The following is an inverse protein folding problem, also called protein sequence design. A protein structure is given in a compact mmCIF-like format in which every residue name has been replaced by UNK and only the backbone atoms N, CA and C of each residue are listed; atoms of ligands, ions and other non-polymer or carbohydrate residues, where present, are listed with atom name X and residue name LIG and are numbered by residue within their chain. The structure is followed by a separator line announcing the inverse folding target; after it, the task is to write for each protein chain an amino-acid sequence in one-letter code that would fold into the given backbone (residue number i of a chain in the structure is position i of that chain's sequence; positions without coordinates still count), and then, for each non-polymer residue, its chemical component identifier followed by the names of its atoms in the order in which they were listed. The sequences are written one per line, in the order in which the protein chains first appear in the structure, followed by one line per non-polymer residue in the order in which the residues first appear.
data_IF_012714939999
#
_entry.id   IF_012714939999
#
_cell.length_a   1.000
_cell.length_b   1.000
_cell.length_c   1.000
_cell.angle_alpha   90.00
_cell.angle_beta   90.00
_cell.angle_gamma   90.00
#
_symmetry.space_group_name_H-M   'P 1'
#
loop_
_entity.id
_entity.type
_entity.pdbx_description
1 polymer ?
#
# COMPACT_ATOMS: atom_id res chain seq x y z
N UNK A 1 35.40 14.87 -42.27
CA UNK A 1 34.43 13.22 -42.26
C UNK A 1 34.76 12.75 -40.63
N UNK A 2 35.70 13.51 -39.80
CA UNK A 2 35.78 12.74 -38.24
C UNK A 2 35.04 13.59 -37.34
N UNK A 3 34.49 14.74 -37.76
CA UNK A 3 33.20 15.51 -36.88
C UNK A 3 31.91 15.12 -36.94
N UNK A 4 31.78 14.79 -38.12
CA UNK A 4 30.24 14.67 -38.41
C UNK A 4 29.74 13.09 -37.66
N UNK A 5 30.81 12.21 -37.27
CA UNK A 5 30.40 11.18 -36.72
C UNK A 5 30.00 11.24 -35.49
N UNK A 6 30.33 11.79 -34.74
CA UNK A 6 30.91 12.38 -33.31
C UNK A 6 29.50 12.79 -32.74
N UNK A 7 28.55 13.01 -33.76
CA UNK A 7 27.53 14.44 -33.44
C UNK A 7 26.25 13.04 -33.44
N UNK A 8 26.50 12.13 -34.29
CA UNK A 8 25.54 11.13 -34.08
C UNK A 8 25.33 9.84 -33.06
N UNK A 9 26.17 9.75 -32.19
CA UNK A 9 26.29 9.04 -31.35
C UNK A 9 25.80 10.01 -30.22
N UNK A 10 25.93 11.28 -30.03
CA UNK A 10 25.64 11.79 -28.79
C UNK A 10 23.54 11.98 -28.67
N UNK A 11 23.27 11.91 -29.79
CA UNK A 11 21.53 11.88 -30.04
C UNK A 11 21.10 10.64 -29.88
N UNK A 12 21.86 9.15 -29.74
CA UNK A 12 21.24 7.92 -29.11
C UNK A 12 20.81 7.46 -27.65
N UNK A 13 21.72 8.09 -26.97
CA UNK A 13 22.18 8.10 -25.46
C UNK A 13 21.13 8.87 -24.61
N UNK A 14 20.13 9.60 -25.22
CA UNK A 14 19.59 10.54 -24.54
C UNK A 14 17.58 9.44 -24.87
N UNK A 15 17.51 8.89 -25.04
CA UNK A 15 16.27 7.92 -25.15
C UNK A 15 16.78 6.70 -24.38
N UNK A 16 17.18 6.57 -22.89
CA UNK A 16 17.10 5.65 -21.78
C UNK A 16 16.37 6.16 -21.09
N UNK A 17 15.01 5.84 -20.77
CA UNK A 17 14.06 5.99 -19.79
C UNK A 17 14.94 5.87 -18.55
N UNK A 18 14.36 6.92 -17.82
CA UNK A 18 14.66 6.73 -16.18
C UNK A 18 14.79 5.54 -16.22
N UNK A 19 15.90 4.70 -15.32
CA UNK A 19 15.89 3.57 -14.68
C UNK A 19 14.74 3.32 -14.05
N UNK A 20 13.37 2.30 -14.82
CA UNK A 20 12.97 1.54 -14.11
C UNK A 20 13.36 1.41 -12.32
N UNK A 21 12.54 1.52 -11.42
CA UNK A 21 13.43 0.80 -10.04
C UNK A 21 13.30 -0.84 -10.11
N UNK A 22 14.32 -0.48 -10.20
CA UNK A 22 14.85 -1.88 -10.70
C UNK A 22 14.63 -2.74 -9.72
N UNK A 23 13.34 -3.62 -9.44
CA UNK A 23 13.41 -4.62 -8.58
C UNK A 23 14.27 -5.86 -9.12
N UNK A 24 15.06 -6.53 -8.26
CA UNK A 24 16.28 -7.34 -8.60
C UNK A 24 16.44 -8.77 -7.63
N UNK A 25 16.88 -10.09 -7.94
CA UNK A 25 16.58 -11.17 -7.07
C UNK A 25 18.10 -10.88 -6.28
N UNK A 26 17.80 -10.40 -5.01
CA UNK A 26 18.98 -10.71 -4.24
C UNK A 26 19.64 -12.10 -3.59
N UNK A 27 20.73 -12.27 -3.45
CA UNK A 27 21.40 -12.88 -2.29
C UNK A 27 21.52 -13.09 -1.08
N UNK A 28 21.53 -14.69 -0.29
CA UNK A 28 21.32 -14.01 0.89
C UNK A 28 21.52 -13.00 1.85
N UNK A 29 22.82 -13.11 1.42
CA UNK A 29 23.70 -12.03 2.60
C UNK A 29 23.07 -10.45 2.06
N UNK A 30 22.85 -10.23 1.24
CA UNK A 30 22.43 -9.12 0.52
C UNK A 30 20.67 -8.89 1.23
N UNK A 31 20.31 -9.96 1.43
CA UNK A 31 18.92 -10.03 1.67
C UNK A 31 18.93 -9.64 3.27
N UNK A 32 20.07 -10.27 3.97
CA UNK A 32 19.90 -10.35 5.38
C UNK A 32 20.19 -8.47 6.01
N UNK A 33 21.12 -8.43 5.20
CA UNK A 33 21.26 -6.54 5.06
C UNK A 33 20.17 -5.52 4.90
N UNK A 34 19.63 -5.60 4.02
CA UNK A 34 18.95 -4.88 3.42
C UNK A 34 17.44 -4.40 4.36
N UNK A 35 16.94 -3.29 4.72
CA UNK A 35 16.11 -3.21 5.39
C UNK A 35 14.63 -3.32 4.64
N UNK A 36 13.50 -3.55 5.32
CA UNK A 36 12.52 -3.65 4.92
C UNK A 36 11.70 -2.42 3.89
N UNK A 37 10.85 -2.67 2.81
CA UNK A 37 10.73 -1.41 2.06
C UNK A 37 9.19 -0.51 3.50
N UNK A 38 9.51 0.73 3.33
CA UNK A 38 8.37 1.78 4.22
C UNK A 38 6.45 0.78 3.34
N UNK A 39 6.33 0.92 4.45
CA UNK A 39 4.63 0.80 4.28
C UNK A 39 4.58 -0.89 3.71
N UNK A 40 5.01 -1.69 3.43
CA UNK A 40 4.73 -3.11 2.83
C UNK A 40 4.27 -3.76 4.01
N UNK A 41 4.21 -3.40 5.39
CA UNK A 41 3.78 -4.36 6.42
C UNK A 41 1.97 -3.45 6.72
N UNK A 42 1.49 -2.49 5.75
CA UNK A 42 0.57 -2.03 5.45
C UNK A 42 -0.65 -3.41 5.06
N UNK A 43 0.53 -4.04 3.95
CA UNK A 43 -0.30 -4.89 2.96
C UNK A 43 -0.92 -5.81 3.87
N UNK A 44 -2.20 -6.50 3.56
CA UNK A 44 -2.82 -7.42 4.56
C UNK A 44 -2.99 -7.42 5.43
N UNK A 45 -3.15 -6.35 6.34
CA UNK A 45 -3.56 -5.60 7.86
C UNK A 45 -5.10 -5.42 7.60
N UNK A 46 -5.61 -6.24 8.71
CA UNK A 46 -6.87 -5.71 9.09
C UNK A 46 -7.24 -4.58 8.97
N UNK A 47 -8.67 -4.32 8.48
CA UNK A 47 -9.11 -2.90 9.03
C UNK A 47 -10.81 -2.67 9.31
N UNK A 48 -10.90 -2.21 10.47
CA UNK A 48 -12.11 -2.33 10.67
C UNK A 48 -12.78 -1.01 9.97
N UNK A 49 -13.84 -1.55 9.18
CA UNK A 49 -14.52 -1.02 8.55
C UNK A 49 -15.84 -0.03 9.09
N UNK A 50 -16.05 -0.18 10.66
CA UNK A 50 -17.30 0.06 10.90
C UNK A 50 -16.33 1.42 11.86
N UNK A 51 -15.28 1.37 12.58
CA UNK A 51 -14.66 2.16 13.31
C UNK A 51 -13.41 3.10 12.81
N UNK A 52 -13.29 2.78 11.14
CA UNK A 52 -12.08 3.22 10.38
C UNK A 52 -10.57 2.90 10.82
N UNK A 53 -10.65 1.95 12.23
CA UNK A 53 -9.28 1.53 12.55
C UNK A 53 -8.92 0.07 12.07
N UNK A 54 -6.92 0.62 12.23
CA UNK A 54 -6.71 -0.63 11.91
C UNK A 54 -6.35 -1.98 12.79
N UNK A 55 -6.69 -2.77 12.44
CA UNK A 55 -6.40 -4.09 13.65
C UNK A 55 -5.18 -4.52 13.95
N UNK A 56 -4.23 -4.48 13.42
CA UNK A 56 -2.95 -5.13 13.44
C UNK A 56 -2.92 -6.62 13.66
N UNK A 57 -3.82 -6.97 12.91
CA UNK A 57 -4.35 -8.33 12.36
C UNK A 57 -3.80 -8.95 11.03
N UNK A 58 -2.46 -9.54 10.51
CA UNK A 58 -2.55 -9.55 9.06
C UNK A 58 -2.78 -10.90 8.57
N UNK A 59 -3.52 -11.20 7.19
CA UNK A 59 -3.92 -11.85 6.83
C UNK A 59 -2.67 -12.47 5.35
N UNK A 60 -1.60 -11.57 5.56
CA UNK A 60 -0.35 -11.87 4.53
C UNK A 60 0.54 -11.87 5.43
N UNK A 61 1.41 -12.63 5.59
CA UNK A 61 3.46 -12.72 6.08
C UNK A 61 3.78 -11.56 5.43
N UNK A 62 3.90 -10.69 5.85
CA UNK A 62 4.73 -9.76 5.62
C UNK A 62 6.12 -9.91 6.16
N UNK A 63 6.55 -10.56 7.18
CA UNK A 63 7.78 -10.82 7.78
C UNK A 63 8.75 -11.53 6.66
N UNK A 64 8.06 -12.72 5.93
CA UNK A 64 8.60 -13.35 5.32
C UNK A 64 9.34 -13.21 3.78
N UNK A 65 10.30 -12.64 4.17
CA UNK A 65 10.77 -12.00 2.67
C UNK A 65 11.42 -13.48 1.79
N UNK A 66 11.84 -13.96 2.18
CA UNK A 66 12.57 -15.11 1.70
C UNK A 66 12.21 -16.22 0.74
N UNK A 67 12.61 -16.27 -0.68
CA UNK A 67 11.98 -17.19 -1.64
C UNK A 67 11.91 -18.78 -1.28
N UNK A 68 11.36 -19.29 -0.65
CA UNK A 68 11.49 -20.88 -0.03
C UNK A 68 12.47 -21.86 -0.24
N UNK A 69 13.06 -21.79 -1.66
CA UNK A 69 14.26 -22.96 -2.36
C UNK A 69 15.76 -22.54 -2.36
N UNK A 70 15.78 -21.09 -2.42
CA UNK A 70 17.42 -20.94 -2.66
C UNK A 70 17.47 -19.98 -1.83
N UNK A 71 17.02 -19.29 -0.53
CA UNK A 71 17.36 -17.90 0.80
C UNK A 71 17.31 -16.56 -0.50
N UNK A 72 17.01 -16.62 -1.38
CA UNK A 72 16.99 -15.44 -2.37
C UNK A 72 15.91 -14.19 -2.16
N UNK A 73 15.84 -13.30 -2.10
CA UNK A 73 14.84 -12.33 -2.24
C UNK A 73 14.50 -11.27 -3.07
N UNK A 74 13.71 -10.47 -3.47
CA UNK A 74 13.09 -8.91 -3.68
C UNK A 74 14.07 -7.70 -3.53
N UNK A 75 15.24 -7.56 -4.22
CA UNK A 75 15.88 -6.25 -3.19
C UNK A 75 15.59 -5.14 -4.57
N UNK A 76 14.58 -3.87 -4.06
CA UNK A 76 14.16 -2.96 -5.10
C UNK A 76 14.93 -1.50 -4.21
N UNK A 77 15.51 -1.08 -5.22
CA UNK A 77 16.59 0.06 -4.97
C UNK A 77 15.01 1.34 -4.98
N UNK A 78 15.28 2.13 -3.47
CA UNK A 78 13.92 3.35 -3.07
C UNK A 78 14.82 4.86 -3.80
N UNK A 79 13.85 5.46 -4.53
CA UNK A 79 14.57 6.45 -5.30
C UNK A 79 14.39 7.47 -4.16
N UNK A 80 13.32 7.60 -3.20
CA UNK A 80 12.86 8.17 -2.23
C UNK A 80 13.55 8.31 -0.74
N UNK A 81 14.38 7.27 -0.69
CA UNK A 81 15.29 7.22 0.56
C UNK A 81 16.78 7.02 0.18
N UNK A 82 17.60 8.27 -0.76
CA UNK A 82 19.05 8.01 -1.18
C UNK A 82 19.03 6.89 -2.07
N UNK A 83 18.36 6.59 -2.82
CA UNK A 83 18.67 5.05 -3.37
C UNK A 83 19.07 3.76 -2.91
N UNK A 84 18.78 4.01 -1.36
CA UNK A 84 18.70 2.41 -0.52
C UNK A 84 17.76 1.38 -1.15
N UNK A 85 18.70 0.39 -1.10
CA UNK A 85 18.22 -1.35 -1.70
C UNK A 85 17.69 -1.68 -0.43
N UNK A 86 15.90 -2.09 -0.52
CA UNK A 86 15.36 -2.38 0.58
C UNK A 86 15.05 -3.46 -0.09
N UNK A 87 14.53 -4.54 0.71
CA UNK A 87 13.60 -5.93 0.35
C UNK A 87 12.19 -5.91 0.84
N UNK A 88 11.52 -6.68 0.08
CA UNK A 88 9.92 -6.85 0.01
C UNK A 88 9.53 -8.20 0.41
N UNK A 89 8.57 -7.93 1.33
CA UNK A 89 7.89 -9.47 1.93
C UNK A 89 7.93 -10.36 0.44
N UNK A 90 7.67 -11.65 0.48
CA UNK A 90 7.65 -12.71 -0.42
C UNK A 90 6.49 -12.66 -1.02
N UNK A 91 5.35 -12.15 -0.41
CA UNK A 91 4.06 -11.79 -1.00
C UNK A 91 3.40 -10.68 -1.33
N UNK A 92 4.54 -9.42 -1.65
CA UNK A 92 4.32 -8.58 -2.28
C UNK A 92 5.04 -8.55 -3.67
N UNK A 93 4.17 -7.98 -4.80
CA UNK A 93 4.65 -7.72 -5.98
C UNK A 93 4.65 -6.53 -6.69
N UNK A 94 4.80 -6.68 -7.93
CA UNK A 94 4.84 -5.33 -8.25
C UNK A 94 5.11 -3.67 -7.83
N UNK A 95 6.25 -4.06 -6.69
CA UNK A 95 6.51 -2.62 -5.95
C UNK A 95 6.90 -1.75 -6.76
N UNK A 96 6.43 -0.64 -6.87
CA UNK A 96 7.23 0.40 -7.25
C UNK A 96 7.31 1.68 -6.85
N UNK A 97 8.18 3.25 -6.74
CA UNK A 97 8.09 4.32 -6.37
C UNK A 97 7.03 5.01 -7.53
N UNK A 98 5.44 5.62 -6.63
CA UNK A 98 4.32 6.61 -6.87
C UNK A 98 4.68 8.15 -6.18
N UNK A 99 5.15 8.86 -7.12
CA UNK A 99 4.67 10.19 -6.38
C UNK A 99 3.37 10.46 -6.65
N UNK A 100 2.63 10.71 -6.03
CA UNK A 100 1.42 11.39 -6.73
C UNK A 100 0.33 11.77 -5.44
N UNK A 101 0.43 13.43 -5.21
CA UNK A 101 -0.16 13.81 -3.96
C UNK A 101 -1.53 14.46 -4.78
N UNK A 102 -2.86 13.76 -4.17
CA UNK A 102 -3.92 14.87 -4.55
C UNK A 102 -4.61 15.38 -2.94
N UNK A 103 -4.97 16.84 -3.05
CA UNK A 103 -5.74 17.28 -2.10
C UNK A 103 -7.19 17.19 -2.74
N UNK A 104 -7.84 16.80 -1.76
CA UNK A 104 -9.43 16.98 -1.58
C UNK A 104 -10.42 17.44 -0.99
N UNK A 105 -11.01 18.65 -1.02
CA UNK A 105 -11.58 19.34 -0.14
C UNK A 105 -13.49 18.61 -0.01
N UNK A 106 -14.10 18.19 0.43
CA UNK A 106 -15.28 17.86 0.30
C UNK A 106 -15.95 18.14 1.64
N UNK A 107 -17.34 18.70 1.00
CA UNK A 107 -18.24 18.91 1.77
C UNK A 107 -19.57 17.14 1.45
N UNK A 108 -19.52 16.38 1.17
CA UNK A 108 -20.00 15.78 1.28
C UNK A 108 -18.96 13.94 1.64
N UNK A 109 -20.04 13.32 2.11
CA UNK A 109 -19.04 12.16 2.07
C UNK A 109 -19.15 11.06 1.24
N UNK A 110 -18.26 10.30 0.97
CA UNK A 110 -17.87 9.31 -0.22
C UNK A 110 -17.75 7.80 0.47
N UNK A 111 -18.53 6.48 0.53
CA UNK A 111 -18.68 5.46 0.60
C UNK A 111 -17.97 4.49 -0.41
N UNK A 112 -16.66 4.62 -0.69
CA UNK A 112 -16.16 3.85 -1.85
C UNK A 112 -15.98 2.31 -1.12
N UNK A 113 -16.15 2.00 -0.34
CA UNK A 113 -15.63 0.76 0.85
C UNK A 113 -16.42 -0.45 0.56
N UNK A 114 -18.00 -0.18 0.38
CA UNK A 114 -18.68 -1.57 -0.19
C UNK A 114 -18.70 -2.42 -1.65
N UNK A 115 -17.80 -2.22 -2.11
CA UNK A 115 -17.90 -2.56 -3.55
C UNK A 115 -17.09 -3.98 -2.83
N UNK A 116 -17.78 -5.00 -3.66
CA UNK A 116 -17.83 -6.38 -2.98
C UNK A 116 -18.21 -7.30 -1.47
N UNK A 117 -18.92 -6.19 -1.41
CA UNK A 117 -19.38 -6.67 0.31
C UNK A 117 -20.95 -6.50 0.20
N UNK A 118 -21.60 -8.10 0.23
CA UNK A 118 -22.96 -7.89 0.78
C UNK A 118 -23.45 -7.16 2.23
N UNK A 119 -24.32 -6.75 2.54
CA UNK A 119 -24.69 -6.06 3.56
C UNK A 119 -26.12 -6.42 3.41
N UNK A 120 -26.95 -7.54 4.00
CA UNK A 120 -27.94 -8.12 3.66
C UNK A 120 -28.75 -6.77 4.99
N UNK A 121 -29.03 -5.63 4.26
CA UNK A 121 -30.03 -4.75 5.09
C UNK A 121 -31.49 -4.33 4.42
N UNK A 122 -32.78 -4.30 4.59
CA UNK A 122 -33.86 -3.73 4.33
C UNK A 122 -33.33 -2.54 3.49
N UNK A 123 -32.82 -2.00 3.67
CA UNK A 123 -32.48 -0.68 2.83
C UNK A 123 -31.22 0.11 2.42
N UNK A 124 -30.84 0.87 2.01
CA UNK A 124 -29.47 1.34 1.71
C UNK A 124 -28.91 1.76 3.18
N UNK A 125 -28.08 0.96 3.97
CA UNK A 125 -27.46 1.78 4.86
C UNK A 125 -25.98 1.60 5.00
N UNK A 126 -25.42 2.74 5.34
CA UNK A 126 -24.16 2.82 5.12
C UNK A 126 -23.53 2.75 6.33
N UNK A 127 -23.06 1.86 6.51
CA UNK A 127 -22.25 1.06 7.98
C UNK A 127 -20.86 1.01 7.74
N UNK A 128 -20.09 1.83 6.80
CA UNK A 128 -18.83 2.43 7.56
C UNK A 128 -18.50 3.60 8.27
N UNK A 129 -17.70 3.51 8.92
CA UNK A 129 -17.30 4.93 9.25
C UNK A 129 -18.27 5.23 10.61
N UNK A 130 -19.33 4.52 10.67
CA UNK A 130 -20.48 4.82 12.03
C UNK A 130 -20.26 4.98 13.35
N UNK A 131 -19.20 4.42 13.71
CA UNK A 131 -18.27 4.74 14.81
C UNK A 131 -16.85 5.03 15.58
N UNK A 132 -16.60 5.60 13.97
CA UNK A 132 -15.60 6.30 14.02
C UNK A 132 -15.52 7.60 14.68
N UNK A 133 -14.24 8.27 15.54
CA UNK A 133 -14.34 9.48 16.02
C UNK A 133 -14.63 10.30 15.39
N UNK A 134 -14.81 10.65 14.09
CA UNK A 134 -15.00 11.49 13.32
C UNK A 134 -16.77 11.41 13.44
N UNK A 135 -17.16 10.58 12.90
CA UNK A 135 -18.44 10.53 12.88
C UNK A 135 -19.21 10.16 14.27
N UNK A 136 -18.72 10.35 15.84
CA UNK A 136 -18.82 10.62 16.85
C UNK A 136 -18.87 12.15 17.05
N UNK A 137 -18.05 12.85 16.91
CA UNK A 137 -17.90 14.33 16.81
C UNK A 137 -19.01 14.78 16.15
N UNK A 138 -19.07 14.38 14.72
CA UNK A 138 -20.15 15.25 13.87
C UNK A 138 -21.48 14.49 15.07
N UNK A 139 -22.03 13.74 15.34
CA UNK A 139 -23.00 13.10 16.26
C UNK A 139 -22.80 14.29 17.09
N UNK A 140 -22.38 14.17 17.88
CA UNK A 140 -22.56 15.19 19.22
C UNK A 140 -22.21 16.30 19.47
N UNK A 141 -21.91 16.98 18.33
CA UNK A 141 -21.84 18.10 18.23
C UNK A 141 -23.53 18.77 17.56
N UNK A 142 -24.10 18.08 16.63
CA UNK A 142 -25.32 17.89 15.81
C UNK A 142 -26.58 17.80 16.76
N UNK A 143 -26.30 17.40 18.00
CA UNK A 143 -27.63 17.16 19.22
C UNK A 143 -26.88 18.53 19.96
N UNK A 144 -26.44 19.34 19.65
CA UNK A 144 -26.48 20.86 20.63
C UNK A 144 -26.75 21.40 20.17
N UNK A 145 -26.08 21.77 18.42
CA UNK A 145 -27.20 22.67 17.46
C UNK A 145 -26.69 22.24 16.15
N UNK A 146 -27.66 23.28 15.16
CA UNK A 146 -27.28 23.39 13.89
C UNK A 146 -25.81 23.39 13.53
N UNK A 147 -24.78 22.38 12.80
CA UNK A 147 -23.35 22.68 12.51
C UNK A 147 -23.35 22.37 10.39
N UNK A 148 -22.37 22.92 9.95
CA UNK A 148 -22.05 22.37 9.30
C UNK A 148 -20.98 22.17 9.33
N UNK A 149 -20.15 21.41 8.35
CA UNK A 149 -19.11 20.70 8.42
C UNK A 149 -18.18 20.61 7.07
N UNK A 150 -17.05 20.51 7.26
CA UNK A 150 -15.63 20.96 6.35
C UNK A 150 -14.91 19.65 6.51
N UNK A 151 -14.97 18.65 5.38
CA UNK A 151 -13.54 17.72 5.51
C UNK A 151 -12.77 18.10 4.38
N UNK A 152 -11.35 18.44 4.91
CA UNK A 152 -10.01 18.46 3.98
C UNK A 152 -9.06 17.67 4.11
N UNK A 153 -9.27 16.16 3.17
CA UNK A 153 -8.16 15.62 2.82
C UNK A 153 -6.97 15.50 2.25
N UNK A 154 -5.95 15.59 2.35
CA UNK A 154 -4.68 15.39 1.86
C UNK A 154 -4.49 13.99 1.95
N UNK A 155 -4.09 13.54 0.53
CA UNK A 155 -3.58 11.92 0.06
C UNK A 155 -2.44 12.08 -0.90
N UNK A 156 -1.28 11.54 -0.26
CA UNK A 156 0.19 11.18 -1.04
C UNK A 156 0.48 9.99 -1.23
N UNK A 157 0.20 9.50 -2.20
CA UNK A 157 1.05 7.97 -2.40
C UNK A 157 2.22 8.34 -2.57
N UNK A 158 3.19 7.14 -1.83
CA UNK A 158 4.72 7.25 -2.15
C UNK A 158 4.98 5.98 -2.85
N UNK A 159 3.96 5.35 -2.59
CA UNK A 159 4.08 3.65 -3.28
C UNK A 159 3.26 2.85 -3.73
N UNK A 160 2.76 2.36 -4.87
CA UNK A 160 1.88 1.06 -5.05
C UNK A 160 2.84 -0.08 -4.93
N UNK A 161 1.77 -1.45 -4.75
CA UNK A 161 2.74 -2.66 -4.21
C UNK A 161 1.43 -3.36 -4.87
N UNK A 162 1.27 -4.42 -5.48
CA UNK A 162 0.36 -5.66 -4.85
C UNK A 162 0.57 -6.72 -4.34
N UNK A 163 -0.49 -7.49 -3.85
CA UNK A 163 0.00 -8.81 -3.20
C UNK A 163 -0.61 -10.02 -4.54
N UNK A 164 0.29 -11.12 -4.23
CA UNK A 164 0.50 -12.47 -5.06
C UNK A 164 -0.74 -12.76 -4.57
N UNK A 165 -1.50 -13.77 -5.34
CA UNK A 165 -2.28 -14.82 -4.77
C UNK A 165 -1.79 -15.78 -4.02
N UNK A 166 -0.77 -15.92 -4.29
CA UNK A 166 0.05 -17.09 -3.74
C UNK A 166 0.58 -16.71 -2.45
N UNK A 167 0.63 -15.63 -2.05
CA UNK A 167 1.24 -14.38 -0.65
C UNK A 167 -0.80 -14.62 0.05
N UNK A 168 -1.58 -15.02 -0.64
CA UNK A 168 -2.79 -15.37 0.96
C UNK A 168 -2.83 -16.28 1.56
N UNK A 169 -1.52 -16.67 2.45
CA UNK A 169 -1.40 -18.32 3.21
C UNK A 169 -2.38 -17.15 3.93
N UNK A 170 -3.51 -17.20 4.33
CA UNK A 170 -3.80 -16.84 6.06
C UNK A 170 -2.60 -17.34 6.85
N UNK A 171 -1.94 -16.46 8.04
CA UNK A 171 -1.38 -16.78 9.16
C UNK A 171 -1.83 -17.60 9.90
N UNK A 172 -1.41 -19.02 10.38
CA UNK A 172 -1.94 -19.99 10.81
C UNK A 172 -3.05 -19.61 11.76
N UNK A 173 -2.71 -18.90 12.53
CA UNK A 173 -3.73 -18.03 13.51
C UNK A 173 -5.10 -17.80 13.25
N UNK A 174 -5.14 -17.56 11.68
CA UNK A 174 -6.25 -17.20 11.55
C UNK A 174 -7.53 -18.05 10.61
N UNK A 175 -6.51 -19.42 10.62
CA UNK A 175 -7.03 -20.62 10.47
C UNK A 175 -7.79 -21.75 11.04
N UNK A 176 -7.66 -21.43 12.25
CA UNK A 176 -8.39 -22.10 13.55
C UNK A 176 -8.91 -21.39 13.74
N UNK A 177 -10.66 -21.83 13.14
CA UNK A 177 -12.14 -21.46 14.28
C UNK A 177 -11.85 -21.78 15.42
N UNK A 178 -12.35 -20.89 16.24
CA UNK A 178 -12.43 -21.33 17.52
C UNK A 178 -13.69 -22.04 17.66
N UNK A 179 -13.63 -23.77 17.27
CA UNK A 179 -14.26 -24.67 18.24
C UNK A 179 -14.10 -24.55 19.72
N UNK A 180 -14.22 -23.58 20.54
CA UNK A 180 -14.14 -23.86 21.43
C UNK A 180 -15.66 -23.48 22.48
#
# INVERSE_FOLDING_TARGET
RATTVLTLLGLWGAWIPPVLPSCTTGQPVECSAAQSAPGTNLAGEGFDVVTMERKQAYVVDVDKWRKTQNGTCTLCVNPFMEAQTQRLPAAVVDWRPSHQCHMKISSTVDARWKIGLDIMTNGSVMVGGTHSRAAKRVMDQSKQDKYSFIKQDTHCSYYSAAISASGLFMLPYYITPLFA
#
